data_IF_131115969780
#
_entry.id   IF_131115969780
#
_cell.length_a   1.000
_cell.length_b   1.000
_cell.length_c   1.000
_cell.angle_alpha   90.00
_cell.angle_beta   90.00
_cell.angle_gamma   90.00
#
_symmetry.space_group_name_H-M   'P 1'
#
loop_
_entity.id
_entity.type
_entity.pdbx_description
1 polymer ?
#
# COMPACT_ATOMS: atom_id res chain seq x y z
N UNK A 1 -9.68 3.73 -2.97
CA UNK A 1 -8.48 3.25 -3.31
C UNK A 1 -8.30 1.88 -3.66
N UNK A 2 -8.05 1.70 -5.32
CA UNK A 2 -7.79 0.11 -5.64
C UNK A 2 -6.32 -0.67 -4.61
N UNK A 3 -7.10 -1.80 -5.11
CA UNK A 3 -5.91 -3.07 -4.21
C UNK A 3 -4.64 -2.85 -4.59
N UNK A 4 -4.38 -2.67 -6.01
CA UNK A 4 -2.92 -2.11 -6.49
C UNK A 4 -1.42 -1.39 -5.87
N UNK A 5 -2.55 0.05 -5.32
CA UNK A 5 -2.34 1.33 -4.42
C UNK A 5 -2.60 0.88 -3.45
N UNK A 6 -3.46 0.23 -2.49
CA UNK A 6 -3.24 0.01 -1.07
C UNK A 6 -2.03 -1.28 -0.56
N UNK A 7 -1.84 -2.23 -1.68
CA UNK A 7 -0.82 -3.19 -1.69
C UNK A 7 0.59 -2.59 -1.48
N UNK A 8 1.00 -1.65 -2.51
CA UNK A 8 2.22 -0.97 -2.36
C UNK A 8 2.82 -0.44 -1.31
N UNK A 9 1.60 0.42 -0.50
CA UNK A 9 1.98 0.85 0.63
C UNK A 9 1.82 0.26 1.46
N UNK A 10 0.62 -0.49 1.90
CA UNK A 10 1.11 -1.79 2.63
C UNK A 10 1.78 -2.31 3.05
N UNK A 11 2.59 -2.57 1.72
CA UNK A 11 4.20 -3.59 1.48
C UNK A 11 5.55 -3.26 2.02
N UNK A 12 5.32 -1.52 1.64
CA UNK A 12 5.87 -0.32 2.44
C UNK A 12 6.23 0.00 3.87
N UNK A 13 4.88 0.04 4.61
CA UNK A 13 4.73 0.28 6.14
C UNK A 13 5.06 0.09 6.98
N UNK A 14 5.48 -1.30 7.03
CA UNK A 14 6.58 -1.86 8.20
C UNK A 14 7.83 -1.31 8.33
N UNK A 15 8.32 -0.95 9.86
CA UNK A 15 9.26 0.06 9.75
C UNK A 15 10.39 -1.05 9.54
N UNK A 16 10.80 -2.12 9.80
CA UNK A 16 11.89 -2.83 9.20
C UNK A 16 11.94 -3.17 7.85
N UNK A 17 11.01 -2.76 6.81
CA UNK A 17 10.77 -2.45 5.13
C UNK A 17 11.82 -1.26 4.69
N UNK A 18 13.05 -1.33 4.57
CA UNK A 18 13.78 -0.28 3.42
C UNK A 18 13.34 0.02 2.50
N UNK A 19 12.49 -0.75 1.65
CA UNK A 19 12.10 -0.64 -0.30
C UNK A 19 11.72 -1.98 -0.22
N UNK A 20 10.61 -1.65 -0.97
CA UNK A 20 9.75 -2.71 -1.70
C UNK A 20 9.83 -2.64 -3.42
N UNK A 21 10.46 -4.08 -4.22
CA UNK A 21 10.63 -4.08 -5.59
C UNK A 21 9.47 -4.52 -6.34
N UNK A 22 8.20 -3.47 -6.31
CA UNK A 22 7.11 -3.97 -7.56
C UNK A 22 7.38 -4.59 -9.02
N UNK A 23 6.85 -5.38 -9.17
CA UNK A 23 7.48 -5.90 -10.39
C UNK A 23 6.63 -4.75 -11.66
N UNK A 24 7.60 -4.95 -13.24
CA UNK A 24 7.35 -3.91 -14.14
C UNK A 24 7.40 -4.48 -15.73
N UNK A 25 6.64 -5.09 -16.18
CA UNK A 25 6.88 -5.35 -17.68
C UNK A 25 6.87 -4.46 -18.71
N UNK A 26 6.27 -3.24 -18.51
CA UNK A 26 6.34 -1.99 -19.44
C UNK A 26 6.28 -0.72 -18.74
N UNK A 27 6.85 0.24 -19.64
CA UNK A 27 6.90 1.42 -18.40
C UNK A 27 6.16 2.11 -18.20
N UNK A 28 4.41 2.06 -18.44
CA UNK A 28 3.64 2.34 -17.98
C UNK A 28 3.41 1.55 -16.80
N UNK A 29 3.65 0.49 -16.30
CA UNK A 29 3.39 0.01 -14.76
C UNK A 29 4.60 0.65 -14.34
N UNK A 30 5.89 1.09 -14.44
CA UNK A 30 6.48 1.72 -13.57
C UNK A 30 6.15 2.99 -12.93
N UNK A 31 5.48 3.26 -14.14
CA UNK A 31 4.75 4.96 -14.18
C UNK A 31 3.50 4.85 -13.24
N UNK A 32 3.30 3.47 -13.18
CA UNK A 32 1.32 3.63 -11.96
C UNK A 32 2.62 3.56 -10.75
N UNK A 33 3.36 2.35 -10.56
CA UNK A 33 4.02 2.11 -9.43
C UNK A 33 4.16 3.57 -8.91
N UNK A 34 4.70 4.17 -9.31
CA UNK A 34 4.90 5.61 -9.13
C UNK A 34 4.21 6.46 -8.58
N UNK A 35 3.15 6.34 -9.31
CA UNK A 35 1.69 7.47 -9.53
C UNK A 35 0.75 6.47 -7.96
N UNK A 36 0.91 5.58 -7.82
CA UNK A 36 0.40 4.82 -6.99
C UNK A 36 0.74 4.86 -5.32
N UNK A 37 2.30 4.96 -5.30
CA UNK A 37 2.78 5.65 -4.23
C UNK A 37 2.88 6.74 -3.45
N UNK A 38 2.52 7.85 -4.11
CA UNK A 38 2.14 9.13 -4.20
C UNK A 38 0.76 9.42 -3.99
N UNK A 39 -0.42 8.72 -3.99
CA UNK A 39 -1.76 8.53 -3.47
C UNK A 39 -1.67 8.59 -1.76
N UNK A 40 -2.21 9.42 -1.33
CA UNK A 40 -2.51 10.08 -0.40
C UNK A 40 -3.87 9.09 0.33
N UNK A 41 -3.66 7.85 0.96
CA UNK A 41 -4.43 6.92 1.53
C UNK A 41 -4.84 7.70 2.93
N UNK A 42 -6.19 7.69 2.93
CA UNK A 42 -6.82 8.62 4.30
C UNK A 42 -6.71 7.30 5.27
N UNK A 43 -6.35 7.55 6.92
CA UNK A 43 -6.25 6.33 7.97
C UNK A 43 -7.78 5.56 8.01
N UNK A 44 -8.70 6.43 7.41
CA UNK A 44 -9.75 5.64 7.85
C UNK A 44 -10.16 4.56 7.09
N UNK A 45 -9.37 4.38 5.41
CA UNK A 45 -9.44 3.53 4.92
C UNK A 45 -8.73 2.33 5.45
N UNK A 46 -7.67 2.08 6.24
CA UNK A 46 -7.26 1.27 7.02
C UNK A 46 -7.60 0.73 7.66
N UNK A 47 -8.25 1.21 8.37
CA UNK A 47 -8.97 1.27 10.13
C UNK A 47 -10.26 0.66 9.94
N UNK A 48 -10.67 0.86 8.59
CA UNK A 48 -12.11 -0.02 8.10
C UNK A 48 -11.77 -1.80 7.51
N UNK A 49 -10.68 -1.74 6.94
CA UNK A 49 -10.05 -2.67 6.93
C UNK A 49 -9.80 -3.88 7.73
N UNK A 50 -9.28 -3.15 8.82
CA UNK A 50 -9.44 -3.73 10.02
C UNK A 50 -10.16 -4.22 10.97
N UNK A 51 -11.39 -3.28 10.79
CA UNK A 51 -12.64 -3.26 11.37
C UNK A 51 -13.60 -4.59 10.84
N UNK A 52 -13.38 -4.95 9.43
CA UNK A 52 -13.62 -5.88 8.80
C UNK A 52 -12.84 -7.48 8.82
N UNK A 53 -11.97 -7.13 9.47
CA UNK A 53 -10.84 -8.64 9.54
C UNK A 53 -10.27 -8.76 8.01
N UNK A 54 -10.50 -7.66 7.30
CA UNK A 54 -9.92 -7.95 5.61
C UNK A 54 -8.22 -7.37 5.86
N UNK A 55 -7.65 -7.06 7.00
CA UNK A 55 -6.13 -7.23 7.37
C UNK A 55 -6.17 -7.34 8.56
N UNK A 56 -4.99 -7.51 9.29
CA UNK A 56 -4.55 -8.30 10.53
C UNK A 56 -4.65 -6.95 11.59
N UNK A 57 -5.34 -6.99 13.09
CA UNK A 57 -5.53 -5.45 13.44
C UNK A 57 -4.39 -4.95 14.07
N UNK A 58 -2.74 -5.74 14.26
CA UNK A 58 -1.67 -5.13 14.92
C UNK A 58 -1.07 -4.62 13.13
N UNK A 59 -1.23 -5.24 11.95
CA UNK A 59 -0.74 -4.99 11.17
C UNK A 59 -0.11 -3.66 10.65
N UNK A 60 1.11 -3.46 11.20
CA UNK A 60 1.86 -1.56 10.40
C UNK A 60 0.59 -1.19 9.17
N UNK A 61 0.78 0.07 9.09
CA UNK A 61 -0.10 0.48 8.05
C UNK A 61 0.87 2.22 7.64
N UNK A 62 0.40 2.92 6.39
CA UNK A 62 1.11 3.88 5.83
C UNK A 62 0.86 5.44 6.97
N UNK A 63 1.91 5.69 7.47
CA UNK A 63 1.18 6.92 8.64
C UNK A 63 0.68 8.37 7.44
#
# INVERSE_FOLDING_TARGET
IDIHTAALQFAAAHPQVSAIIPGARSPGQIISNVEAMKVGIPAAFWAELKSQSLMEAQAPVPS
#
